data_IF_595044739303
#
_entry.id   IF_595044739303
#
_cell.length_a   1.000
_cell.length_b   1.000
_cell.length_c   1.000
_cell.angle_alpha   90.00
_cell.angle_beta   90.00
_cell.angle_gamma   90.00
#
_symmetry.space_group_name_H-M   'P 1'
#
loop_
_entity.id
_entity.type
_entity.pdbx_description
1 polymer ?
#
# COMPACT_ATOMS: atom_id res chain seq x y z
N UNK A 1 15.31 -23.23 4.95
CA UNK A 1 13.87 -22.66 5.46
C UNK A 1 13.67 -21.11 6.66
N UNK A 2 12.88 -20.25 6.13
CA UNK A 2 12.59 -19.12 5.98
C UNK A 2 12.04 -18.79 7.78
N UNK A 3 11.63 -19.73 8.04
CA UNK A 3 10.92 -19.85 9.98
C UNK A 3 12.05 -20.87 10.46
N UNK A 4 12.14 -19.95 11.92
CA UNK A 4 13.06 -19.88 12.88
C UNK A 4 12.52 -21.52 13.29
N UNK A 5 13.61 -22.10 14.22
CA UNK A 5 13.26 -23.72 15.01
C UNK A 5 11.98 -23.32 15.63
N UNK A 6 11.66 -21.98 16.71
CA UNK A 6 11.14 -21.91 17.61
C UNK A 6 9.54 -21.10 16.77
N UNK A 7 9.52 -21.18 15.82
CA UNK A 7 7.93 -21.12 15.01
C UNK A 7 7.21 -22.08 14.69
N UNK A 8 5.86 -21.87 14.82
CA UNK A 8 5.16 -23.27 14.56
C UNK A 8 4.73 -23.20 13.10
N UNK A 9 5.11 -24.44 12.12
CA UNK A 9 4.53 -24.52 10.72
C UNK A 9 3.45 -24.47 10.07
N UNK A 10 2.35 -24.20 11.64
CA UNK A 10 1.28 -24.59 10.90
C UNK A 10 0.53 -22.91 11.57
N UNK A 11 1.43 -22.37 12.24
CA UNK A 11 0.93 -20.40 12.48
C UNK A 11 1.36 -19.70 11.15
N UNK A 12 2.66 -20.57 10.07
CA UNK A 12 2.92 -19.79 9.06
C UNK A 12 1.97 -20.13 8.16
N UNK A 13 1.47 -21.06 8.28
CA UNK A 13 0.42 -21.98 7.11
C UNK A 13 -0.72 -20.95 7.25
N UNK A 14 -1.41 -21.08 8.27
CA UNK A 14 -2.53 -19.95 8.83
C UNK A 14 -2.07 -18.40 7.88
N UNK A 15 -0.84 -18.05 8.23
CA UNK A 15 -0.91 -16.86 8.03
C UNK A 15 -1.03 -16.45 6.56
N UNK A 16 -0.76 -17.26 5.42
CA UNK A 16 -0.67 -17.27 4.47
C UNK A 16 -1.88 -17.56 3.93
N UNK A 17 -3.20 -18.43 4.59
CA UNK A 17 -4.30 -18.55 4.35
C UNK A 17 -5.18 -17.14 4.76
N UNK A 18 -4.67 -16.48 5.79
CA UNK A 18 -5.39 -14.99 6.35
C UNK A 18 -4.83 -14.54 5.16
N UNK A 19 -3.59 -14.51 4.37
CA UNK A 19 -3.36 -13.44 3.34
C UNK A 19 -3.86 -13.52 2.32
N UNK A 20 -3.87 -14.76 1.48
CA UNK A 20 -4.90 -15.02 0.66
C UNK A 20 -6.10 -14.74 0.66
N UNK A 21 -6.72 -14.61 2.05
CA UNK A 21 -8.65 -14.38 2.18
C UNK A 21 -7.99 -12.81 2.17
N UNK A 22 -7.21 -12.27 2.81
CA UNK A 22 -7.24 -10.76 2.39
C UNK A 22 -6.66 -10.15 0.95
N UNK A 23 -6.32 -10.77 0.20
CA UNK A 23 -6.07 -10.32 -1.43
C UNK A 23 -7.27 -10.75 -2.04
N UNK A 24 -7.95 -11.77 -1.80
CA UNK A 24 -9.23 -12.58 -2.31
C UNK A 24 -10.47 -11.20 -2.00
N UNK A 25 -10.60 -10.59 -1.33
CA UNK A 25 -11.54 -9.23 -0.96
C UNK A 25 -11.13 -7.79 -1.27
N UNK A 26 -9.86 -7.82 -1.81
CA UNK A 26 -9.08 -6.51 -2.10
C UNK A 26 -9.45 -6.87 -3.60
N UNK A 27 -9.02 -7.69 -4.55
CA UNK A 27 -9.31 -7.90 -5.97
C UNK A 27 -10.59 -8.84 -6.08
N UNK A 28 -11.60 -9.04 -5.33
CA UNK A 28 -12.89 -9.41 -5.30
C UNK A 28 -12.70 -10.97 -6.42
N UNK A 29 -12.42 -11.82 -6.39
CA UNK A 29 -12.02 -13.10 -6.82
C UNK A 29 -10.70 -12.99 -7.60
N UNK A 30 -9.59 -13.09 -6.56
CA UNK A 30 -8.38 -12.75 -7.20
C UNK A 30 -7.88 -14.19 -8.16
N UNK A 31 -6.92 -13.46 -9.02
CA UNK A 31 -5.94 -14.16 -9.78
C UNK A 31 -4.64 -13.90 -9.99
N UNK A 32 -4.12 -14.65 -10.55
CA UNK A 32 -2.44 -15.11 -10.73
C UNK A 32 -2.07 -13.34 -11.59
N UNK A 33 -3.22 -12.72 -12.16
CA UNK A 33 -2.91 -11.66 -13.19
C UNK A 33 -2.59 -10.46 -12.33
N UNK A 34 -4.00 -10.66 -11.64
CA UNK A 34 -3.95 -9.75 -10.10
C UNK A 34 -2.74 -9.07 -9.48
N UNK A 35 -2.03 -10.54 -9.28
CA UNK A 35 -0.60 -10.26 -8.49
C UNK A 35 0.30 -9.75 -9.25
N UNK A 36 0.52 -10.00 -10.73
CA UNK A 36 1.10 -9.56 -11.31
C UNK A 36 1.02 -8.11 -12.02
N UNK A 37 -0.40 -7.46 -12.11
CA UNK A 37 -0.65 -6.14 -12.52
C UNK A 37 -1.02 -5.42 -11.36
N UNK A 38 -1.27 -6.21 -10.03
CA UNK A 38 -1.43 -5.40 -8.78
C UNK A 38 -0.56 -5.35 -8.07
N UNK A 39 1.42 -5.80 -8.12
CA UNK A 39 1.87 -6.06 -7.24
C UNK A 39 1.87 -5.05 -5.76
N UNK A 40 1.72 -3.26 -6.12
CA UNK A 40 1.62 -2.43 -5.17
C UNK A 40 0.82 -2.72 -3.72
N UNK A 41 -0.39 -3.06 -4.79
CA UNK A 41 -1.40 -3.39 -3.64
C UNK A 41 -1.57 -4.61 -2.87
N UNK A 42 -0.48 -5.81 -3.61
CA UNK A 42 -0.22 -6.87 -2.69
C UNK A 42 0.54 -6.36 -1.85
N UNK A 43 1.73 -5.91 -2.29
CA UNK A 43 2.72 -5.02 -1.32
C UNK A 43 1.85 -4.28 -0.09
N UNK A 44 0.78 -3.66 -0.46
CA UNK A 44 0.88 -2.88 0.64
C UNK A 44 -0.72 -3.63 1.51
N UNK A 45 -1.29 -4.50 1.21
CA UNK A 45 -1.45 -6.05 2.13
C UNK A 45 -0.35 -6.43 3.00
N UNK A 46 0.61 -6.59 2.56
CA UNK A 46 1.73 -7.68 2.97
C UNK A 46 2.16 -6.47 4.11
N UNK A 47 2.47 -5.46 3.97
CA UNK A 47 2.74 -4.50 4.55
C UNK A 47 1.56 -4.40 5.49
N UNK A 48 0.54 -3.94 5.82
CA UNK A 48 -0.55 -4.19 6.98
C UNK A 48 -0.21 -5.41 8.08
N UNK A 49 -0.08 -6.79 7.14
CA UNK A 49 0.03 -8.01 7.72
C UNK A 49 1.97 -7.97 8.57
N UNK A 50 2.64 -7.77 8.27
CA UNK A 50 4.19 -7.93 8.67
C UNK A 50 4.81 -6.48 8.44
N UNK A 51 5.40 -6.34 9.86
CA UNK A 51 6.51 -5.74 10.30
C UNK A 51 7.36 -5.90 10.60
N UNK A 52 8.85 -5.61 9.99
CA UNK A 52 10.25 -6.10 10.72
C UNK A 52 10.10 -7.70 10.87
N UNK A 53 9.48 -8.46 10.11
CA UNK A 53 9.43 -10.10 10.21
C UNK A 53 8.44 -10.44 11.14
N UNK A 54 7.89 -9.22 11.90
CA UNK A 54 6.78 -10.04 12.74
C UNK A 54 5.52 -9.65 12.25
N UNK A 55 4.75 -10.67 12.78
CA UNK A 55 2.73 -10.35 12.53
C UNK A 55 2.44 -9.29 13.34
N UNK A 56 1.74 -8.04 12.83
CA UNK A 56 1.21 -6.83 13.17
C UNK A 56 -0.43 -7.21 13.08
N UNK A 57 -0.92 -8.17 11.92
CA UNK A 57 -2.32 -7.61 12.36
C UNK A 57 -2.59 -9.18 11.29
N UNK A 58 -3.94 -9.57 11.75
CA UNK A 58 -4.23 -10.67 11.14
C UNK A 58 -5.56 -10.70 10.74
N UNK A 59 -6.38 -10.10 11.66
CA UNK A 59 -7.76 -9.22 11.43
C UNK A 59 -8.44 -8.53 9.90
N UNK A 60 -9.03 -9.42 8.94
CA UNK A 60 -8.98 -9.01 7.43
C UNK A 60 -9.79 -7.58 7.37
N UNK A 61 -10.74 -7.74 7.93
CA UNK A 61 -11.31 -6.06 7.88
C UNK A 61 -10.41 -4.78 8.36
N UNK A 62 -9.68 -4.95 9.51
CA UNK A 62 -8.62 -4.13 9.59
C UNK A 62 -8.05 -4.17 8.20
N UNK A 63 -7.33 -4.69 7.99
CA UNK A 63 -6.21 -4.94 6.86
C UNK A 63 -6.40 -4.72 5.72
N UNK A 64 -8.11 -4.46 5.16
CA UNK A 64 -8.81 -4.27 4.20
C UNK A 64 -9.07 -2.46 3.94
N UNK A 65 -9.39 -2.54 5.63
CA UNK A 65 -9.67 -1.05 5.59
C UNK A 65 -8.80 -0.25 5.45
N UNK A 66 -7.34 -0.63 6.38
CA UNK A 66 -5.73 0.03 6.29
C UNK A 66 -5.25 0.17 4.87
N UNK A 67 -5.41 -0.62 3.87
CA UNK A 67 -4.73 -0.63 2.53
C UNK A 67 -5.50 0.11 1.80
N UNK A 68 -7.38 -0.24 2.01
CA UNK A 68 -8.05 1.31 0.82
C UNK A 68 -7.76 2.76 1.65
N UNK A 69 -7.44 2.71 2.83
CA UNK A 69 -7.23 4.28 3.36
C UNK A 69 -5.62 4.49 3.22
N UNK A 70 -4.35 4.07 2.68
CA UNK A 70 -3.30 4.25 2.07
C UNK A 70 -4.00 4.40 0.73
N UNK A 71 -4.58 3.90 -0.01
CA UNK A 71 -4.43 4.26 -1.74
C UNK A 71 -5.55 5.03 -1.98
N UNK A 72 -6.32 5.97 -0.70
CA UNK A 72 -7.01 7.12 -1.43
C UNK A 72 -5.60 8.16 -0.46
N UNK A 73 -5.12 8.07 0.31
CA UNK A 73 -4.36 8.79 0.52
C UNK A 73 -2.84 9.15 -0.60
N UNK A 74 -2.61 8.15 -1.65
CA UNK A 74 -1.80 8.05 -2.90
C UNK A 74 -2.07 9.12 -4.13
N UNK A 75 -3.82 9.17 -3.92
CA UNK A 75 -4.28 9.97 -5.22
C UNK A 75 -4.28 11.62 -4.70
N UNK A 76 -4.48 11.69 -3.29
CA UNK A 76 -4.08 13.15 -2.84
C UNK A 76 -2.76 13.60 -2.94
N UNK A 77 -1.70 13.10 -2.58
CA UNK A 77 -0.15 13.06 -2.96
C UNK A 77 -0.13 13.21 -4.16
N UNK A 78 -0.55 12.54 -5.12
CA UNK A 78 -0.73 12.83 -6.42
C UNK A 78 -1.22 14.39 -7.08
N UNK A 79 -2.06 14.54 -6.34
CA UNK A 79 -2.93 15.55 -6.70
C UNK A 79 -2.14 16.68 -6.37
N UNK A 80 -1.76 17.04 -4.94
CA UNK A 80 -0.60 18.18 -4.57
C UNK A 80 0.21 18.24 -4.64
N UNK A 81 1.24 17.08 -5.64
CA UNK A 81 2.41 17.52 -6.15
C UNK A 81 2.01 17.91 -8.04
N UNK A 82 0.99 17.57 -7.90
CA UNK A 82 0.41 18.22 -9.64
C UNK A 82 -0.13 19.45 -9.45
N UNK A 83 -0.54 19.79 -8.41
CA UNK A 83 -0.73 21.64 -8.27
C UNK A 83 0.51 22.20 -7.83
N UNK A 84 1.70 21.43 -7.22
CA UNK A 84 2.78 22.35 -6.80
C UNK A 84 3.93 22.48 -8.08
N UNK A 85 3.68 21.77 -9.02
CA UNK A 85 4.15 21.66 -10.21
C UNK A 85 3.45 22.83 -11.18
N UNK A 86 2.58 23.48 -11.08
CA UNK A 86 1.63 24.69 -12.11
C UNK A 86 1.96 25.54 -10.89
N UNK A 87 2.48 25.84 -9.71
CA UNK A 87 2.67 27.14 -9.70
C UNK A 87 4.16 27.45 -9.63
N UNK A 88 4.83 26.79 -10.47
CA UNK A 88 6.26 27.38 -11.11
C UNK A 88 6.05 28.13 -12.72
N UNK A 89 4.84 28.60 -13.02
CA UNK A 89 4.76 29.97 -14.27
C UNK A 89 3.64 30.40 -14.00
N UNK A 90 3.64 31.14 -12.89
CA UNK A 90 2.90 32.47 -12.47
C UNK A 90 3.77 33.76 -12.77
N UNK A 91 4.02 34.60 -13.81
CA UNK A 91 5.28 35.82 -13.87
C UNK A 91 4.39 36.43 -12.92
N UNK A 92 5.24 37.59 -12.33
CA UNK A 92 4.80 38.82 -11.63
C UNK A 92 4.42 39.67 -12.50
N UNK A 93 3.06 40.67 -12.74
CA UNK A 93 3.10 41.39 -13.59
C UNK A 93 3.43 42.67 -12.30
N UNK A 94 4.24 42.94 -12.40
CA UNK A 94 5.23 44.00 -11.91
C UNK A 94 6.67 44.69 -11.62
N UNK A 95 7.44 43.92 -11.66
CA UNK A 95 8.82 44.32 -11.22
C UNK A 95 9.42 44.59 -12.49
N UNK A 96 9.28 45.61 -13.21
CA UNK A 96 10.04 46.73 -13.73
C UNK A 96 10.47 47.43 -12.78
N UNK A 97 11.47 47.43 -11.88
CA UNK A 97 12.10 47.86 -11.15
C UNK A 97 14.06 47.79 -10.95
N UNK A 98 14.57 48.34 -11.61
CA UNK A 98 15.65 48.94 -11.49
C UNK A 98 17.36 48.38 -10.82
N UNK A 99 18.04 48.18 -12.16
CA UNK A 99 19.47 48.19 -12.09
C UNK A 99 19.89 46.53 -11.62
#
# INVERSE_FOLDING_TARGET
MISTSTESPLALIDLIQVFVEALDRIFENVCELDLIFGYETMHAVLSEMIVGGVVVETNIDKIVSGVRSQEGSLGKKKAIQAASSSVGRGGFPGIGAWR
#
